data_IF_181504662536
#
_entry.id   IF_181504662536
#
_cell.length_a   1.000
_cell.length_b   1.000
_cell.length_c   1.000
_cell.angle_alpha   90.00
_cell.angle_beta   90.00
_cell.angle_gamma   90.00
#
_symmetry.space_group_name_H-M   'P 1'
#
loop_
_entity.id
_entity.type
_entity.pdbx_description
1 polymer ?
#
# COMPACT_ATOMS: atom_id res chain seq x y z
N UNK A 1 36.34 25.54 -19.66
CA UNK A 1 36.07 24.33 -19.05
C UNK A 1 36.40 24.69 -17.69
N UNK A 2 35.09 25.45 -17.12
CA UNK A 2 34.79 25.56 -15.56
C UNK A 2 34.52 24.45 -15.47
N UNK A 3 35.19 24.23 -14.18
CA UNK A 3 34.54 23.08 -13.23
C UNK A 3 33.81 23.40 -12.35
N UNK A 4 32.60 22.88 -12.31
CA UNK A 4 31.48 23.06 -11.11
C UNK A 4 32.20 22.52 -10.24
N UNK A 5 32.96 23.48 -9.27
CA UNK A 5 33.01 22.49 -7.83
C UNK A 5 31.84 22.92 -7.04
N UNK A 6 30.60 21.92 -7.02
CA UNK A 6 29.75 22.68 -6.29
C UNK A 6 30.02 23.10 -4.83
N UNK A 7 29.59 24.06 -4.32
CA UNK A 7 29.73 24.54 -3.10
C UNK A 7 29.95 23.54 -2.07
N UNK A 8 30.79 23.18 -1.11
CA UNK A 8 30.48 22.36 -0.08
C UNK A 8 29.31 22.54 0.81
N UNK A 9 28.43 23.71 1.05
CA UNK A 9 27.09 23.65 1.13
C UNK A 9 26.05 23.23 0.24
N UNK A 10 26.33 23.26 -0.86
CA UNK A 10 25.45 22.19 -1.81
C UNK A 10 25.51 20.39 -0.90
N UNK A 11 26.61 19.71 -0.60
CA UNK A 11 26.40 18.80 -0.16
C UNK A 11 25.76 18.89 1.38
N UNK A 12 24.29 19.47 1.49
CA UNK A 12 23.77 19.06 2.70
C UNK A 12 23.58 17.80 2.98
N UNK A 13 24.18 17.64 4.38
CA UNK A 13 23.84 16.69 4.64
C UNK A 13 22.51 16.20 5.41
N UNK A 14 21.41 15.58 4.38
CA UNK A 14 20.34 15.11 4.90
C UNK A 14 20.16 15.01 6.51
N UNK A 15 19.05 15.55 6.91
CA UNK A 15 18.56 15.24 8.25
C UNK A 15 18.35 13.92 8.76
N UNK A 16 17.82 13.41 10.00
CA UNK A 16 17.80 12.23 10.40
C UNK A 16 16.09 12.38 10.24
N UNK A 17 15.58 13.13 9.99
CA UNK A 17 13.62 13.33 9.52
C UNK A 17 14.27 13.16 8.15
N UNK A 18 14.74 13.43 7.52
CA UNK A 18 14.74 13.51 6.04
C UNK A 18 15.07 11.75 5.52
N UNK A 19 16.27 11.55 6.57
CA UNK A 19 16.37 9.92 6.32
C UNK A 19 15.19 9.04 6.85
N UNK A 20 14.28 9.36 7.91
CA UNK A 20 13.46 9.01 7.99
C UNK A 20 12.62 8.72 6.75
N UNK A 21 12.13 9.84 6.01
CA UNK A 21 10.50 9.92 5.16
C UNK A 21 11.75 9.04 4.24
N UNK A 22 12.51 8.86 3.80
CA UNK A 22 13.98 7.78 2.79
C UNK A 22 12.84 6.37 2.86
N UNK A 23 13.02 5.88 4.26
CA UNK A 23 12.58 4.55 4.69
C UNK A 23 11.51 3.80 4.27
N UNK A 24 10.13 4.55 3.71
CA UNK A 24 9.23 3.93 2.96
C UNK A 24 9.68 3.58 1.66
N UNK A 25 10.19 4.76 0.33
CA UNK A 25 10.24 4.20 -0.38
C UNK A 25 11.60 3.37 -0.76
N UNK A 26 12.32 3.44 0.06
CA UNK A 26 13.09 1.82 -0.12
C UNK A 26 12.86 1.21 0.47
N UNK A 27 11.49 0.75 1.30
CA UNK A 27 10.85 -0.52 1.73
C UNK A 27 10.00 -0.57 0.30
N UNK A 28 9.60 0.05 -0.57
CA UNK A 28 8.76 -0.07 -2.01
C UNK A 28 9.42 -0.21 -2.57
N UNK A 29 10.46 0.08 -3.12
CA UNK A 29 11.51 -0.65 -4.34
C UNK A 29 12.10 -1.61 -3.65
N UNK A 30 12.77 -2.19 -2.52
CA UNK A 30 13.11 -3.90 -2.32
C UNK A 30 12.29 -4.69 -1.98
N UNK A 31 11.07 -4.31 -1.57
CA UNK A 31 10.42 -5.30 -1.13
C UNK A 31 8.77 -5.35 -1.60
N UNK A 32 8.64 -4.52 -1.85
CA UNK A 32 6.87 -3.61 -2.58
C UNK A 32 6.88 -4.45 -3.66
N UNK A 33 7.70 -3.91 -4.74
CA UNK A 33 7.35 -4.08 -6.09
C UNK A 33 7.57 -5.46 -6.60
N UNK A 34 9.34 -5.86 -6.36
CA UNK A 34 9.07 -7.20 -6.32
C UNK A 34 8.40 -8.20 -6.39
N UNK A 35 7.64 -7.89 -4.76
CA UNK A 35 6.69 -9.42 -4.11
C UNK A 35 5.49 -9.15 -5.06
N UNK A 36 4.91 -7.81 -5.47
CA UNK A 36 3.83 -7.53 -6.46
C UNK A 36 4.11 -8.13 -7.69
N UNK A 37 5.46 -8.12 -8.18
CA UNK A 37 5.81 -8.68 -9.73
C UNK A 37 5.09 -9.93 -9.83
N UNK A 38 5.67 -11.00 -8.57
CA UNK A 38 6.03 -12.00 -8.25
C UNK A 38 3.94 -12.80 -8.10
N UNK A 39 3.47 -11.58 -7.58
CA UNK A 39 1.78 -11.94 -7.19
C UNK A 39 1.45 -11.76 -8.31
N UNK A 40 1.50 -10.96 -9.67
CA UNK A 40 0.80 -11.06 -10.87
C UNK A 40 1.29 -12.11 -11.64
N UNK A 41 2.68 -12.66 -11.62
CA UNK A 41 2.88 -14.11 -11.91
C UNK A 41 2.37 -15.01 -11.75
N UNK A 42 2.41 -15.40 -10.00
CA UNK A 42 1.73 -16.00 -10.01
C UNK A 42 -0.06 -16.49 -10.08
N UNK A 43 -0.27 -15.45 -10.06
CA UNK A 43 -2.07 -15.10 -10.00
C UNK A 43 -2.15 -15.64 -11.44
N UNK A 44 -1.54 -14.91 -12.68
CA UNK A 44 -2.01 -15.63 -13.81
C UNK A 44 -1.56 -16.88 -13.90
N UNK A 45 -0.55 -17.67 -13.66
CA UNK A 45 -0.06 -19.02 -13.02
C UNK A 45 -1.51 -19.93 -12.54
N UNK A 46 -1.98 -18.96 -11.74
CA UNK A 46 -3.44 -19.66 -10.80
C UNK A 46 -4.48 -19.78 -11.63
N UNK A 47 -4.93 -18.37 -12.71
CA UNK A 47 -5.62 -18.79 -13.74
C UNK A 47 -5.43 -19.76 -14.96
N UNK A 48 -4.39 -19.81 -15.31
CA UNK A 48 -3.73 -20.86 -16.37
C UNK A 48 -4.23 -22.30 -15.87
N UNK A 49 -4.10 -22.40 -14.03
CA UNK A 49 -4.52 -24.08 -13.91
C UNK A 49 -6.24 -23.44 -13.55
N UNK A 50 -7.02 -23.22 -13.09
CA UNK A 50 -8.30 -22.95 -13.39
C UNK A 50 -8.69 -23.02 -15.28
N UNK A 51 -8.08 -23.10 -16.23
CA UNK A 51 -8.14 -22.98 -17.16
C UNK A 51 -7.68 -24.23 -18.18
N UNK A 52 -7.12 -24.89 -17.19
CA UNK A 52 -6.55 -26.26 -17.50
C UNK A 52 -5.57 -26.07 -18.82
N UNK A 53 -5.29 -24.94 -19.02
CA UNK A 53 -4.13 -24.68 -19.96
C UNK A 53 -2.62 -25.38 -19.74
N UNK A 54 -2.23 -25.25 -18.81
CA UNK A 54 -0.96 -26.01 -18.60
C UNK A 54 -0.66 -27.10 -16.80
N UNK A 55 -0.10 -27.62 -16.92
CA UNK A 55 0.28 -28.86 -15.57
C UNK A 55 0.76 -27.95 -14.57
N UNK A 56 0.07 -27.21 -13.84
CA UNK A 56 0.53 -26.16 -12.54
C UNK A 56 0.10 -27.02 -11.11
N UNK A 57 1.07 -26.76 -9.95
CA UNK A 57 0.98 -27.11 -9.15
C UNK A 57 -0.03 -26.78 -8.07
N UNK A 58 -1.08 -27.47 -7.04
CA UNK A 58 -1.73 -26.98 -6.08
C UNK A 58 -1.45 -26.36 -5.67
N UNK A 59 -0.35 -25.60 -5.31
CA UNK A 59 0.30 -24.82 -4.25
C UNK A 59 0.00 -23.61 -5.37
N UNK A 60 0.60 -23.17 -5.93
CA UNK A 60 0.43 -22.05 -6.74
C UNK A 60 -0.77 -20.81 -6.75
N UNK A 61 -2.35 -21.45 -6.63
CA UNK A 61 -3.16 -20.58 -5.98
C UNK A 61 -2.92 -20.18 -4.46
N UNK A 62 -2.20 -20.55 -3.38
CA UNK A 62 -2.31 -20.48 -2.30
C UNK A 62 -0.78 -19.53 -2.06
N UNK A 63 0.14 -19.81 -3.00
CA UNK A 63 1.12 -19.20 -3.22
C UNK A 63 1.35 -17.78 -3.84
N UNK A 64 0.19 -17.68 -4.35
CA UNK A 64 -0.33 -16.29 -4.99
C UNK A 64 -1.36 -15.43 -4.00
N UNK A 65 -1.85 -16.41 -3.06
CA UNK A 65 -2.92 -15.49 -2.06
C UNK A 65 -1.60 -15.02 -0.52
N UNK A 66 -0.32 -15.87 -0.46
CA UNK A 66 0.28 -15.67 0.08
C UNK A 66 1.00 -14.26 0.00
N UNK A 67 1.52 -14.49 -1.41
CA UNK A 67 2.47 -13.28 -1.48
C UNK A 67 1.54 -11.28 -1.77
N UNK A 68 0.30 -12.11 -2.30
CA UNK A 68 -1.06 -10.70 -2.27
C UNK A 68 -0.93 -10.36 -0.67
N UNK A 69 -0.57 -11.38 0.20
CA UNK A 69 -0.84 -10.74 1.90
C UNK A 69 0.56 -10.14 1.95
N UNK A 70 1.68 -10.83 1.63
CA UNK A 70 2.93 -9.77 1.77
C UNK A 70 2.63 -8.33 0.84
N UNK A 71 2.37 -8.20 -0.19
CA UNK A 71 1.83 -6.96 -0.65
C UNK A 71 0.91 -6.09 0.25
N UNK A 72 0.46 -6.83 0.79
CA UNK A 72 -0.64 -5.88 1.62
C UNK A 72 0.03 -5.51 2.55
N UNK A 73 0.70 -6.33 3.75
CA UNK A 73 1.42 -6.10 4.54
C UNK A 73 2.67 -4.99 4.35
N UNK A 74 3.50 -5.16 3.34
CA UNK A 74 4.44 -3.89 2.72
C UNK A 74 3.66 -2.90 2.51
N UNK A 75 3.03 -2.72 2.15
CA UNK A 75 2.25 -1.08 2.00
C UNK A 75 1.79 -0.75 2.87
N UNK A 76 0.59 -1.38 3.99
CA UNK A 76 0.36 -1.34 4.66
C UNK A 76 1.64 -0.39 6.20
N UNK A 77 2.50 -1.12 5.74
CA UNK A 77 4.01 -1.05 7.07
C UNK A 77 4.51 0.64 6.61
N UNK A 78 4.70 0.43 5.01
CA UNK A 78 5.33 1.43 4.09
C UNK A 78 4.34 3.09 4.31
N UNK A 79 2.91 3.15 4.34
CA UNK A 79 1.68 3.86 4.35
C UNK A 79 2.00 4.47 6.41
N UNK A 80 2.01 3.08 7.05
CA UNK A 80 2.69 4.13 8.51
C UNK A 80 4.14 4.56 8.73
N UNK A 81 4.98 4.49 7.95
CA UNK A 81 6.18 4.63 8.20
C UNK A 81 6.50 6.46 7.82
N UNK A 82 5.09 5.96 7.02
CA UNK A 82 5.25 7.46 6.03
C UNK A 82 4.93 8.69 6.50
N UNK A 83 3.09 7.91 7.49
CA UNK A 83 2.10 8.89 8.25
C UNK A 83 3.29 9.39 9.64
N UNK A 84 4.35 8.46 10.15
CA UNK A 84 5.19 8.08 11.06
C UNK A 84 5.58 9.63 10.92
N UNK A 85 6.89 9.77 9.95
CA UNK A 85 7.39 10.70 9.05
C UNK A 85 6.92 12.92 9.46
N UNK A 86 5.33 12.36 9.33
CA UNK A 86 4.72 13.87 9.50
C UNK A 86 3.89 14.12 10.89
N UNK A 87 3.85 12.75 11.79
CA UNK A 87 3.14 13.07 13.02
C UNK A 87 4.07 12.84 14.18
N UNK A 88 5.13 11.95 14.09
CA UNK A 88 5.73 11.88 15.29
C UNK A 88 6.28 12.86 16.15
N UNK A 89 6.25 14.28 15.73
CA UNK A 89 6.74 14.83 16.86
C UNK A 89 5.85 15.82 17.37
N UNK A 90 4.14 15.51 16.37
CA UNK A 90 3.14 16.51 16.62
C UNK A 90 1.90 15.93 17.26
N UNK A 91 1.50 14.48 16.89
CA UNK A 91 0.83 13.61 17.44
C UNK A 91 1.25 12.37 17.26
N UNK A 92 2.30 12.18 18.40
CA UNK A 92 2.53 10.28 18.81
C UNK A 92 1.80 9.45 19.50
N UNK A 93 0.90 9.85 20.22
CA UNK A 93 -0.39 9.01 20.74
C UNK A 93 -1.15 8.67 19.98
N UNK A 94 -1.49 9.47 18.93
CA UNK A 94 -2.37 8.94 17.87
C UNK A 94 -1.75 8.33 16.86
N UNK A 95 -0.72 8.37 17.00
CA UNK A 95 0.14 7.88 15.51
C UNK A 95 0.35 6.35 16.37
N UNK A 96 0.54 5.90 17.69
CA UNK A 96 1.13 4.76 18.21
C UNK A 96 -0.46 3.79 18.80
N UNK A 97 -1.33 4.32 18.97
CA UNK A 97 -2.57 4.01 19.54
C UNK A 97 -3.38 3.52 18.20
N UNK A 98 -3.90 4.52 16.92
CA UNK A 98 -4.42 4.11 15.87
C UNK A 98 -3.42 3.18 14.96
N UNK A 99 -2.12 3.15 14.91
CA UNK A 99 -1.12 2.11 14.40
C UNK A 99 -1.10 0.81 14.68
N UNK A 100 -0.85 0.87 16.00
CA UNK A 100 -1.67 -0.58 16.62
C UNK A 100 -2.25 -0.96 15.85
N UNK A 101 -3.79 -0.19 16.36
CA UNK A 101 -5.13 -0.47 15.85
C UNK A 101 -5.55 -0.87 14.81
N UNK A 102 -4.92 -0.55 13.61
CA UNK A 102 -4.23 -1.00 12.44
C UNK A 102 -4.06 -2.53 11.82
N UNK A 103 -2.70 -2.32 12.38
CA UNK A 103 -1.54 -3.40 12.52
C UNK A 103 -2.44 -5.00 13.35
N UNK A 104 -3.19 -4.71 14.55
CA UNK A 104 -3.86 -5.63 14.90
C UNK A 104 -5.22 -6.33 14.22
N UNK A 105 -5.99 -5.01 13.59
CA UNK A 105 -7.14 -5.69 12.67
C UNK A 105 -6.47 -6.43 11.31
N UNK A 106 -5.42 -5.84 11.02
CA UNK A 106 -4.93 -6.50 9.90
C UNK A 106 -4.32 -7.89 10.27
N UNK A 107 -3.90 -7.72 11.36
CA UNK A 107 -3.47 -9.58 11.85
C UNK A 107 -4.71 -10.39 12.31
N UNK A 108 -5.75 -9.32 12.77
CA UNK A 108 -7.25 -10.23 12.63
C UNK A 108 -7.86 -10.81 11.14
N UNK A 109 -7.69 -9.74 10.43
CA UNK A 109 -7.99 -10.20 9.02
C UNK A 109 -7.18 -11.57 8.43
N UNK A 110 -6.23 -11.57 8.72
CA UNK A 110 -5.25 -12.83 8.25
C UNK A 110 -5.70 -14.22 8.93
N UNK A 111 -6.01 -13.68 10.24
CA UNK A 111 -6.23 -15.16 10.95
C UNK A 111 -7.98 -15.42 11.14
N UNK A 112 -8.45 -14.38 10.29
CA UNK A 112 -10.12 -15.09 10.46
C UNK A 112 -10.43 -15.42 8.86
N UNK A 113 -11.07 -16.69 9.33
CA UNK A 113 -11.80 -17.95 8.68
C UNK A 113 -13.67 -17.33 7.61
N UNK A 114 -13.76 -16.48 8.78
CA UNK A 114 -15.51 -16.34 7.98
C UNK A 114 -15.12 -14.89 7.21
N UNK A 115 -15.68 -14.61 5.95
CA UNK A 115 -15.33 -13.52 4.97
C UNK A 115 -15.89 -12.45 5.57
N UNK A 116 -17.09 -12.17 6.01
CA UNK A 116 -17.67 -11.24 6.57
C UNK A 116 -17.14 -10.34 7.94
N UNK A 117 -16.47 -11.54 8.55
CA UNK A 117 -14.85 -11.36 9.78
C UNK A 117 -13.99 -10.09 8.92
N UNK A 118 -13.46 -11.04 8.03
CA UNK A 118 -12.19 -10.70 7.30
C UNK A 118 -12.77 -8.78 6.77
N UNK A 119 -13.93 -8.88 6.24
CA UNK A 119 -14.38 -7.88 5.81
C UNK A 119 -14.40 -6.28 6.48
N UNK A 120 -15.05 -6.83 7.66
CA UNK A 120 -14.70 -6.40 9.07
C UNK A 120 -13.42 -5.57 9.26
N UNK A 121 -12.20 -6.41 9.35
CA UNK A 121 -11.25 -6.21 9.82
C UNK A 121 -10.36 -5.24 8.98
N UNK A 122 -10.73 -6.10 7.58
CA UNK A 122 -10.45 -4.77 6.79
C UNK A 122 -10.75 -3.55 6.38
N UNK A 123 -11.95 -3.25 6.73
CA UNK A 123 -12.18 -1.64 7.19
C UNK A 123 -12.04 -0.88 8.82
N UNK A 124 -11.90 -1.87 9.28
CA UNK A 124 -11.61 -1.32 10.53
C UNK A 124 -9.53 -0.86 10.69
N UNK A 125 -8.98 -1.48 9.93
CA UNK A 125 -7.74 -1.27 9.40
C UNK A 125 -7.56 -0.33 8.73
N UNK A 126 -8.53 -0.10 7.51
CA UNK A 126 -8.29 1.19 6.12
C UNK A 126 -9.02 2.51 7.40
N UNK A 127 -10.06 2.44 8.53
CA UNK A 127 -11.00 3.94 8.99
C UNK A 127 -9.41 4.12 9.94
N UNK A 128 -8.70 2.83 10.48
CA UNK A 128 -7.53 3.38 11.36
C UNK A 128 -6.44 4.25 10.72
N UNK A 129 -6.15 3.85 9.45
CA UNK A 129 -5.30 4.95 8.31
C UNK A 129 -5.75 5.72 8.06
N UNK A 130 -7.48 6.07 7.48
CA UNK A 130 -8.15 7.35 7.27
C UNK A 130 -7.56 8.22 8.41
N UNK A 131 -8.59 7.83 9.89
CA UNK A 131 -7.92 8.72 10.98
C UNK A 131 -6.31 9.29 11.29
N UNK A 132 -5.72 8.25 11.27
CA UNK A 132 -4.30 9.10 10.94
C UNK A 132 -4.01 10.11 10.05
N UNK A 133 -4.61 9.71 8.82
CA UNK A 133 -4.05 10.17 7.44
C UNK A 133 -4.99 12.00 7.76
N UNK A 134 -6.21 11.96 8.48
CA UNK A 134 -6.92 13.08 8.53
C UNK A 134 -6.16 14.36 9.53
N UNK A 135 -5.28 13.91 10.00
CA UNK A 135 -4.37 14.75 11.38
C UNK A 135 -4.09 15.93 10.30
N UNK A 136 -4.46 17.25 10.69
CA UNK A 136 -3.99 18.37 10.02
C UNK A 136 -2.47 18.07 9.57
N UNK A 137 -1.79 17.74 10.38
CA UNK A 137 -0.05 17.65 10.12
C UNK A 137 0.23 16.50 8.92
N UNK A 138 -0.36 16.02 8.53
CA UNK A 138 -0.53 14.83 7.22
C UNK A 138 -0.56 15.98 6.05
N UNK A 139 0.42 15.91 4.93
CA UNK A 139 -0.31 16.99 3.76
C UNK A 139 -0.96 16.30 2.53
N UNK A 140 -2.22 16.55 2.34
CA UNK A 140 -2.82 15.83 1.63
C UNK A 140 -3.19 16.91 0.11
N UNK A 141 -2.63 17.66 0.03
CA UNK A 141 -3.06 18.82 -1.12
C UNK A 141 -4.48 19.76 -0.78
N UNK A 142 -5.19 18.53 -1.44
CA UNK A 142 -7.03 18.76 -1.00
C UNK A 142 -7.78 17.78 -0.63
N UNK A 143 -8.64 18.09 -0.30
CA UNK A 143 -9.62 17.08 0.43
C UNK A 143 -10.85 17.42 -0.21
N UNK A 144 -10.90 17.61 -1.47
CA UNK A 144 -12.00 18.08 -2.38
C UNK A 144 -11.80 17.59 -3.51
N UNK A 145 -12.87 16.33 -3.88
CA UNK A 145 -12.73 15.10 -4.80
C UNK A 145 -12.53 15.68 -6.16
N UNK A 146 -13.31 17.15 -6.16
CA UNK A 146 -13.79 17.75 -7.66
C UNK A 146 -12.05 18.68 -7.96
N UNK A 147 -11.78 19.03 -6.94
CA UNK A 147 -10.33 19.65 -7.15
C UNK A 147 -9.16 18.81 -7.74
N UNK A 148 -8.60 19.03 -8.86
CA UNK A 148 -7.87 18.00 -9.62
C UNK A 148 -6.28 17.82 -8.72
N UNK A 149 -6.40 18.85 -7.16
CA UNK A 149 -5.14 18.56 -6.37
C UNK A 149 -5.51 17.19 -5.90
N UNK A 150 -6.77 16.84 -5.88
CA UNK A 150 -7.09 15.45 -4.73
C UNK A 150 -6.78 14.59 -5.30
N UNK A 151 -6.82 14.52 -6.63
CA UNK A 151 -6.16 13.41 -7.50
C UNK A 151 -4.49 13.57 -8.40
N UNK A 152 -4.00 14.37 -7.34
CA UNK A 152 -2.27 14.66 -7.19
C UNK A 152 -2.17 14.45 -5.89
N UNK A 153 -3.21 13.75 -5.13
CA UNK A 153 -2.52 13.82 -3.37
C UNK A 153 -2.07 12.30 -3.45
N UNK A 154 -0.89 12.11 -2.87
CA UNK A 154 -0.23 11.11 -2.69
C UNK A 154 -0.43 10.11 -1.79
N UNK A 155 -1.54 11.17 -0.35
CA UNK A 155 -2.13 10.64 0.45
C UNK A 155 -3.57 9.55 0.21
N UNK A 156 -4.60 10.36 -0.67
CA UNK A 156 -5.83 9.88 -0.75
C UNK A 156 -5.54 8.43 -2.13
N UNK A 157 -4.75 8.83 -3.25
CA UNK A 157 -4.37 7.68 -3.53
C UNK A 157 -4.24 6.83 -2.96
N UNK A 158 -2.78 6.62 -2.51
CA UNK A 158 -2.38 6.02 -0.98
C UNK A 158 -2.85 5.35 -0.25
N UNK A 159 -4.09 5.77 0.41
CA UNK A 159 -5.35 5.19 0.79
C UNK A 159 -6.46 4.58 0.62
N UNK A 160 -6.43 4.50 -0.85
CA UNK A 160 -7.24 4.11 -1.83
C UNK A 160 -6.60 2.71 -2.26
N UNK A 161 -5.39 2.94 -2.54
CA UNK A 161 -4.48 1.55 -3.40
C UNK A 161 -4.64 0.85 -1.79
N UNK A 162 -4.48 1.04 -0.27
CA UNK A 162 -4.49 0.38 0.62
C UNK A 162 -5.82 -0.74 0.73
N UNK A 163 -6.61 0.20 0.91
CA UNK A 163 -8.02 -0.14 1.11
C UNK A 163 -8.24 -1.28 -0.32
N UNK A 164 -8.31 -1.24 -1.29
CA UNK A 164 -8.36 -1.88 -2.42
C UNK A 164 -7.52 -3.66 -1.77
N UNK A 165 -6.10 -3.17 -1.60
CA UNK A 165 -5.60 -4.72 -0.99
C UNK A 165 -6.11 -5.14 -0.10
N UNK A 166 -6.54 -4.36 1.33
CA UNK A 166 -6.82 -5.11 1.85
C UNK A 166 -8.34 -5.70 1.91
N UNK A 167 -9.24 -4.83 1.14
CA UNK A 167 -10.43 -5.68 0.52
C UNK A 167 -10.20 -6.97 -0.40
N UNK A 168 -8.76 -6.69 -1.13
CA UNK A 168 -8.40 -8.34 -2.28
C UNK A 168 -8.08 -9.10 -0.91
N UNK A 169 -7.57 -9.32 0.00
CA UNK A 169 -7.10 -9.96 1.05
C UNK A 169 -8.14 -10.59 1.54
N UNK A 170 -9.63 -9.59 1.99
CA UNK A 170 -10.68 -10.02 2.74
C UNK A 170 -11.32 -10.90 2.07
N UNK A 171 -11.68 -10.83 0.45
CA UNK A 171 -12.53 -11.48 -0.25
C UNK A 171 -11.77 -12.84 -0.58
N UNK A 172 -10.12 -12.96 -0.84
CA UNK A 172 -9.75 -14.41 -1.01
C UNK A 172 -10.65 -15.02 -0.81
N UNK A 173 -11.04 -15.86 0.82
CA UNK A 173 -11.78 -17.07 0.06
C UNK A 173 -12.85 -17.63 -0.79
N UNK A 174 -13.61 -16.33 -1.21
CA UNK A 174 -14.70 -16.53 -2.12
C UNK A 174 -14.35 -16.54 -3.57
N UNK A 175 -13.08 -16.28 -3.68
CA UNK A 175 -12.78 -15.81 -5.46
C UNK A 175 -11.84 -17.66 -6.27
N UNK A 176 -12.18 -18.82 -5.18
CA UNK A 176 -12.41 -20.01 -5.85
C UNK A 176 -13.64 -20.21 -6.19
N UNK A 177 -14.77 -19.77 -5.45
CA UNK A 177 -15.71 -20.30 -5.79
C UNK A 177 -16.81 -19.49 -6.31
N UNK A 178 -16.77 -18.26 -6.69
CA UNK A 178 -17.67 -17.07 -6.85
C UNK A 178 -17.26 -16.28 -8.32
N UNK A 179 -17.84 -16.52 -9.12
CA UNK A 179 -17.34 -15.39 -10.31
C UNK A 179 -17.55 -14.10 -10.21
N UNK A 180 -18.63 -13.61 -9.54
CA UNK A 180 -18.39 -12.11 -8.95
C UNK A 180 -17.42 -11.71 -7.89
N UNK A 181 -16.81 -12.36 -7.02
CA UNK A 181 -15.58 -12.35 -6.10
C UNK A 181 -14.23 -12.31 -7.06
N UNK A 182 -14.24 -13.37 -8.51
CA UNK A 182 -13.10 -13.55 -8.90
C UNK A 182 -12.75 -12.09 -9.52
N UNK A 183 -14.01 -11.47 -10.44
CA UNK A 183 -13.88 -10.42 -11.22
C UNK A 183 -14.06 -9.33 -10.25
N UNK A 184 -14.83 -8.88 -8.98
CA UNK A 184 -14.01 -7.92 -8.42
C UNK A 184 -12.77 -7.57 -7.67
N UNK A 185 -12.31 -8.85 -8.12
CA UNK A 185 -10.62 -9.31 -7.41
C UNK A 185 -9.72 -8.73 -8.81
N UNK A 186 -9.91 -8.78 -10.06
CA UNK A 186 -9.32 -8.51 -10.61
C UNK A 186 -9.39 -7.04 -11.06
N UNK A 187 -10.81 -6.91 -11.40
CA UNK A 187 -10.46 -5.21 -11.84
C UNK A 187 -10.23 -4.42 -10.48
N UNK A 188 -10.63 -4.81 -9.20
CA UNK A 188 -9.74 -3.96 -8.31
C UNK A 188 -8.10 -3.80 -8.57
N UNK A 189 -7.64 -5.31 -8.78
CA UNK A 189 -5.71 -5.25 -8.59
C UNK A 189 -6.05 -4.66 -9.86
N UNK A 190 -6.09 -4.41 -11.16
CA UNK A 190 -5.75 -3.64 -12.27
C UNK A 190 -5.54 -2.24 -11.36
N UNK A 191 -6.87 -1.43 -10.75
CA UNK A 191 -7.02 -0.60 -10.32
C UNK A 191 -5.95 -0.52 -9.01
N UNK A 192 -5.52 -1.03 -8.35
CA UNK A 192 -3.76 -1.21 -7.88
C UNK A 192 -2.70 -1.21 -8.63
N UNK A 193 -2.52 -1.94 -9.35
CA UNK A 193 -1.42 -1.85 -10.16
C UNK A 193 -1.26 -0.44 -11.05
N UNK A 194 -2.65 0.40 -11.36
CA UNK A 194 -2.20 1.75 -12.25
C UNK A 194 -1.61 2.77 -11.24
N UNK A 195 -2.47 2.36 -9.27
CA UNK A 195 -2.78 3.22 -8.32
C UNK A 195 -0.92 3.30 -8.02
N UNK A 196 -0.42 1.92 -8.19
CA UNK A 196 1.16 1.57 -7.31
C UNK A 196 2.15 2.22 -8.17
N UNK A 197 1.86 2.27 -9.82
CA UNK A 197 2.30 3.29 -10.77
C UNK A 197 2.21 4.64 -10.65
N UNK A 198 0.77 4.80 -10.17
CA UNK A 198 0.59 6.75 -9.95
C UNK A 198 1.73 6.75 -8.53
N UNK A 199 1.63 6.36 -7.74
CA UNK A 199 2.52 6.14 -6.54
C UNK A 199 3.79 6.89 -6.40
N UNK A 200 3.98 6.02 -7.41
CA UNK A 200 5.99 5.98 -7.70
C UNK A 200 6.03 7.69 -8.35
N UNK A 201 5.37 7.58 -9.40
CA UNK A 201 5.26 9.36 -9.87
C UNK A 201 4.83 10.45 -8.38
N UNK A 202 4.01 10.29 -7.98
CA UNK A 202 3.72 11.08 -6.80
C UNK A 202 4.64 11.51 -5.72
N UNK A 203 4.57 10.49 -5.57
CA UNK A 203 6.55 9.99 -4.27
C UNK A 203 7.62 10.56 -4.34
N UNK A 204 8.15 10.21 -5.86
CA UNK A 204 9.11 11.15 -6.55
C UNK A 204 8.88 12.70 -6.48
N UNK A 205 8.04 13.19 -7.12
CA UNK A 205 7.53 14.57 -7.03
C UNK A 205 7.19 15.19 -5.61
N UNK A 206 6.71 14.58 -4.62
CA UNK A 206 7.03 14.84 -3.28
C UNK A 206 8.44 15.05 -3.00
N UNK A 207 9.22 13.97 -3.32
CA UNK A 207 10.79 14.24 -3.12
C UNK A 207 11.30 15.37 -3.20
N UNK A 208 10.69 15.81 -4.67
CA UNK A 208 10.99 17.52 -5.59
C UNK A 208 10.65 18.76 -5.20
N UNK A 209 9.18 18.61 -4.52
CA UNK A 209 8.60 19.97 -3.57
C UNK A 209 8.90 19.66 -2.70
N UNK A 210 9.51 18.91 -1.53
CA UNK A 210 9.27 19.35 -0.13
C UNK A 210 11.39 19.83 0.10
#
# INVERSE_FOLDING_TARGET
MRFFLADPQALQALTRHDWLGLIHPVLMILFVYPVVGATIRLGILAREKRLEINPIADTVPVEHAQHGAWVTAGVLLAVLISLSHSLWSVHPLSLLLSGSAVLFSFGRLLTSRMVWRRLLWAVASASGLLLLGLQPAVERFSDVPWNPLFWQSHFWMGLLLTSLLLSSTALQPMIGHSLRARRLHISSNLLVALLLAMQAISGTRNLLLN
#
